data_IF_591925700759
#
_entry.id   IF_591925700759
#
_cell.length_a   1.000
_cell.length_b   1.000
_cell.length_c   1.000
_cell.angle_alpha   90.00
_cell.angle_beta   90.00
_cell.angle_gamma   90.00
#
_symmetry.space_group_name_H-M   'P 1'
#
loop_
_entity.id
_entity.type
_entity.pdbx_description
1 polymer ?
#
# COMPACT_ATOMS: atom_id res chain seq x y z
N UNK A 1 -19.63 -16.74 -41.49
CA UNK A 1 -19.26 -16.86 -40.10
C UNK A 1 -18.09 -16.26 -39.37
N UNK A 2 -18.02 -15.05 -39.67
CA UNK A 2 -17.19 -14.31 -38.83
C UNK A 2 -17.80 -13.53 -37.93
N UNK A 3 -18.61 -13.10 -37.42
CA UNK A 3 -18.89 -12.28 -36.68
C UNK A 3 -19.19 -12.98 -35.06
N UNK A 4 -19.98 -13.60 -34.80
CA UNK A 4 -19.42 -14.78 -33.90
C UNK A 4 -18.18 -14.92 -32.89
N UNK A 5 -17.09 -14.94 -33.73
CA UNK A 5 -15.96 -15.12 -33.43
C UNK A 5 -14.92 -13.70 -32.60
N UNK A 6 -15.64 -12.61 -33.42
CA UNK A 6 -15.74 -11.13 -33.05
C UNK A 6 -15.98 -10.56 -31.43
N UNK A 7 -17.48 -10.91 -31.34
CA UNK A 7 -18.21 -11.11 -30.34
C UNK A 7 -17.83 -11.80 -28.87
N UNK A 8 -17.18 -13.02 -28.76
CA UNK A 8 -16.84 -13.84 -28.51
C UNK A 8 -15.50 -13.52 -27.86
N UNK A 9 -14.48 -12.82 -28.72
CA UNK A 9 -13.43 -11.95 -28.36
C UNK A 9 -13.73 -10.88 -27.49
N UNK A 10 -14.56 -10.23 -27.89
CA UNK A 10 -14.92 -8.46 -26.86
C UNK A 10 -15.71 -9.21 -25.63
N UNK A 11 -16.51 -10.62 -25.60
CA UNK A 11 -16.72 -11.07 -24.25
C UNK A 11 -16.22 -11.37 -23.45
N UNK A 12 -14.93 -11.92 -24.20
CA UNK A 12 -13.88 -12.57 -23.60
C UNK A 12 -12.83 -11.37 -23.05
N UNK A 13 -12.65 -10.26 -24.59
CA UNK A 13 -11.97 -9.19 -23.72
C UNK A 13 -12.26 -8.38 -22.50
N UNK A 14 -13.42 -8.36 -22.34
CA UNK A 14 -14.70 -8.11 -21.24
C UNK A 14 -14.93 -8.63 -19.94
N UNK A 15 -14.74 -9.84 -20.02
CA UNK A 15 -14.48 -10.78 -19.17
C UNK A 15 -12.83 -10.84 -18.41
N UNK A 16 -12.03 -10.44 -19.19
CA UNK A 16 -10.64 -10.75 -19.20
C UNK A 16 -10.39 -9.24 -18.39
N UNK A 17 -11.12 -8.15 -18.77
CA UNK A 17 -10.70 -7.11 -18.43
C UNK A 17 -10.86 -6.94 -16.80
N UNK A 18 -13.02 -7.39 -16.62
CA UNK A 18 -13.12 -7.17 -15.69
C UNK A 18 -12.54 -8.44 -14.38
N UNK A 19 -11.73 -9.58 -14.69
CA UNK A 19 -10.98 -10.39 -14.10
C UNK A 19 -9.39 -10.58 -13.91
N UNK A 20 -8.87 -9.99 -15.21
CA UNK A 20 -7.65 -9.32 -14.46
C UNK A 20 -6.80 -8.49 -13.93
N UNK A 21 -6.43 -8.00 -12.75
CA UNK A 21 -5.55 -7.14 -12.09
C UNK A 21 -4.29 -6.87 -13.02
N UNK A 22 -4.43 -5.20 -13.70
CA UNK A 22 -3.57 -4.85 -13.81
C UNK A 22 -2.19 -5.21 -13.72
N UNK A 23 -1.40 -5.73 -14.87
CA UNK A 23 0.30 -5.22 -14.82
C UNK A 23 0.70 -4.12 -13.88
N UNK A 24 1.46 -4.99 -12.97
CA UNK A 24 2.10 -3.83 -12.25
C UNK A 24 4.07 -3.83 -12.86
N UNK A 25 4.64 -3.05 -12.49
CA UNK A 25 5.84 -2.32 -13.64
C UNK A 25 6.64 -3.24 -13.70
N UNK A 26 6.97 -3.02 -14.94
CA UNK A 26 9.02 -3.69 -15.18
C UNK A 26 10.08 -2.99 -13.86
N UNK A 27 11.01 -3.67 -13.70
CA UNK A 27 12.13 -3.26 -12.49
C UNK A 27 12.80 -2.75 -13.98
N UNK A 28 13.52 -1.56 -13.79
CA UNK A 28 14.51 -1.28 -14.75
C UNK A 28 15.96 -1.79 -14.58
N UNK A 29 16.34 -2.73 -13.65
CA UNK A 29 17.44 -3.66 -13.24
C UNK A 29 17.60 -4.63 -14.63
N UNK A 30 17.48 -4.50 -15.84
CA UNK A 30 18.62 -4.94 -16.54
C UNK A 30 19.58 -4.65 -17.26
N UNK A 31 20.75 -4.26 -15.92
CA UNK A 31 21.79 -4.41 -16.47
C UNK A 31 22.85 -5.15 -15.49
N UNK A 32 23.77 -5.68 -16.64
CA UNK A 32 25.20 -6.44 -15.92
C UNK A 32 25.05 -7.15 -14.91
N UNK A 33 25.08 -8.41 -15.45
CA UNK A 33 25.98 -9.54 -14.33
C UNK A 33 25.31 -11.03 -14.70
N UNK A 34 26.00 -12.31 -15.71
CA UNK A 34 26.04 -13.40 -15.86
C UNK A 34 26.26 -14.24 -14.63
N UNK A 35 25.36 -14.92 -13.54
CA UNK A 35 26.06 -15.97 -12.66
C UNK A 35 26.16 -16.69 -13.44
N UNK A 36 27.04 -17.77 -12.91
CA UNK A 36 27.15 -19.62 -12.84
C UNK A 36 26.49 -20.13 -12.79
N UNK A 37 26.90 -21.40 -13.95
CA UNK A 37 25.44 -22.35 -13.34
C UNK A 37 25.59 -23.35 -11.98
N UNK A 38 24.33 -22.80 -11.28
CA UNK A 38 24.14 -24.15 -9.94
C UNK A 38 22.61 -24.58 -10.39
N UNK A 39 22.40 -25.86 -10.16
CA UNK A 39 21.29 -26.87 -10.52
C UNK A 39 19.46 -26.01 -9.97
N UNK A 40 18.86 -26.10 -11.27
CA UNK A 40 17.70 -25.69 -11.00
C UNK A 40 16.72 -26.75 -10.93
N UNK A 41 15.54 -26.40 -10.00
CA UNK A 41 15.02 -26.98 -9.56
C UNK A 41 13.48 -26.85 -10.78
N UNK A 42 12.95 -28.05 -11.28
CA UNK A 42 12.02 -27.66 -12.68
C UNK A 42 10.88 -26.99 -12.47
N UNK A 43 10.32 -25.60 -13.06
CA UNK A 43 9.77 -24.37 -13.01
C UNK A 43 8.43 -25.15 -12.49
N UNK A 44 7.77 -26.09 -12.66
CA UNK A 44 6.97 -26.62 -12.54
C UNK A 44 6.39 -26.91 -11.03
N UNK A 45 7.45 -27.21 -10.43
CA UNK A 45 7.65 -27.32 -9.23
C UNK A 45 7.88 -26.52 -7.76
N UNK A 46 8.46 -25.54 -8.67
CA UNK A 46 8.55 -24.09 -7.60
C UNK A 46 7.44 -23.24 -7.31
N UNK A 47 6.01 -23.60 -8.91
CA UNK A 47 5.17 -23.02 -9.49
C UNK A 47 4.03 -23.88 -8.42
N UNK A 48 3.66 -25.19 -8.05
CA UNK A 48 3.06 -25.98 -7.20
C UNK A 48 3.71 -25.17 -6.04
N UNK A 49 4.90 -25.90 -5.20
CA UNK A 49 5.15 -25.31 -4.06
C UNK A 49 4.39 -23.92 -3.82
N UNK A 50 4.13 -22.97 -4.81
CA UNK A 50 3.91 -21.44 -4.35
C UNK A 50 2.14 -21.19 -4.67
N UNK A 51 1.93 -22.60 -5.55
CA UNK A 51 0.37 -22.55 -5.21
C UNK A 51 -0.10 -22.98 -3.82
N UNK A 52 0.75 -23.92 -3.28
CA UNK A 52 0.37 -24.59 -2.26
C UNK A 52 0.69 -23.84 -1.20
N UNK A 53 1.52 -22.89 -1.03
CA UNK A 53 1.54 -21.74 0.32
C UNK A 53 0.61 -20.79 0.17
N UNK A 54 -0.01 -20.31 -1.30
CA UNK A 54 -1.14 -19.74 -1.21
C UNK A 54 -2.64 -20.05 -0.31
N UNK A 55 -2.52 -21.52 -0.36
CA UNK A 55 -3.76 -22.13 0.23
C UNK A 55 -3.13 -22.29 2.20
N UNK A 56 -2.03 -22.29 2.37
CA UNK A 56 -1.85 -22.35 3.69
C UNK A 56 -1.52 -21.41 4.89
N UNK A 57 -1.12 -20.71 4.33
CA UNK A 57 0.23 -19.26 5.33
C UNK A 57 -0.79 -19.13 6.41
N UNK A 58 -0.44 -18.93 7.56
CA UNK A 58 -0.82 -18.59 8.78
C UNK A 58 -0.82 -17.16 8.84
N UNK A 59 -1.57 -17.01 9.74
CA UNK A 59 -1.94 -15.36 9.63
C UNK A 59 -0.83 -14.91 9.74
N UNK A 60 -0.82 -13.39 9.05
CA UNK A 60 0.00 -12.56 9.05
C UNK A 60 -0.15 -11.74 10.72
N UNK A 61 1.44 -11.87 10.85
CA UNK A 61 1.39 -10.88 12.24
C UNK A 61 0.60 -9.67 12.70
N UNK A 62 0.04 -9.65 13.16
CA UNK A 62 -0.34 -7.97 13.69
C UNK A 62 0.40 -7.03 14.76
N UNK A 63 1.61 -6.29 13.70
CA UNK A 63 2.39 -6.10 14.27
C UNK A 63 2.85 -4.83 15.18
N UNK A 64 1.38 -3.72 15.27
CA UNK A 64 0.85 -3.34 15.87
C UNK A 64 0.66 -4.05 17.49
N UNK A 65 0.11 -5.03 17.53
CA UNK A 65 0.02 -5.64 18.92
C UNK A 65 1.80 -6.52 18.83
N UNK A 66 1.82 -6.86 18.27
CA UNK A 66 3.55 -7.24 18.63
C UNK A 66 4.45 -5.69 19.28
N UNK A 67 4.46 -5.11 18.55
CA UNK A 67 5.39 -3.84 19.17
C UNK A 67 4.45 -2.83 20.53
N UNK A 68 3.09 -3.04 20.27
CA UNK A 68 2.92 -2.82 21.81
C UNK A 68 3.28 -3.94 23.22
N UNK A 69 2.97 -5.11 22.57
CA UNK A 69 3.85 -6.27 23.43
C UNK A 69 4.95 -5.63 24.33
N UNK A 70 5.80 -6.36 22.84
CA UNK A 70 7.24 -5.60 23.23
C UNK A 70 7.71 -4.14 24.41
N UNK A 71 6.98 -3.12 23.92
CA UNK A 71 6.88 -1.79 24.63
C UNK A 71 6.28 -2.46 26.15
N UNK A 72 5.10 -3.05 26.31
CA UNK A 72 5.05 -3.54 27.40
C UNK A 72 6.00 -4.04 28.22
N UNK A 73 6.75 -4.88 27.79
CA UNK A 73 7.60 -6.13 28.46
C UNK A 73 9.12 -5.21 28.52
N UNK A 74 9.35 -4.22 28.10
CA UNK A 74 10.32 -2.92 28.29
C UNK A 74 9.87 -2.21 29.70
N UNK A 75 9.07 -2.07 29.66
CA UNK A 75 8.53 -1.17 30.72
C UNK A 75 8.26 -1.93 31.73
N UNK A 76 8.27 -3.39 32.05
CA UNK A 76 8.26 -4.35 33.00
C UNK A 76 9.45 -4.27 33.22
N UNK A 77 10.39 -4.02 32.72
CA UNK A 77 11.77 -4.15 33.06
C UNK A 77 12.43 -5.56 32.20
N UNK A 78 12.03 -5.83 31.47
CA UNK A 78 12.40 -7.20 30.67
C UNK A 78 13.44 -6.47 29.46
N UNK A 79 14.79 -7.45 29.46
CA UNK A 79 15.53 -7.05 28.77
C UNK A 79 14.79 -6.78 26.61
N UNK A 80 15.83 -6.33 26.17
CA UNK A 80 15.11 -6.52 24.95
C UNK A 80 15.39 -7.73 24.13
N UNK A 81 16.71 -8.20 24.36
CA UNK A 81 16.67 -10.02 23.51
C UNK A 81 14.77 -10.70 24.24
N UNK A 82 14.80 -10.49 25.63
CA UNK A 82 13.54 -11.44 26.21
C UNK A 82 12.11 -10.94 25.85
N UNK A 83 12.35 -9.51 25.20
CA UNK A 83 11.06 -9.19 25.23
C UNK A 83 10.48 -9.16 23.51
N UNK A 84 11.51 -8.81 22.87
CA UNK A 84 11.54 -9.94 21.78
C UNK A 84 11.62 -10.73 21.04
N UNK A 85 11.90 -11.66 21.78
CA UNK A 85 11.77 -13.16 21.61
C UNK A 85 10.67 -13.42 22.24
N UNK A 86 10.05 -13.34 23.09
CA UNK A 86 8.28 -13.75 23.73
C UNK A 86 7.51 -13.22 23.17
N UNK A 87 7.79 -12.13 22.17
CA UNK A 87 6.70 -11.67 21.67
C UNK A 87 6.63 -11.71 20.05
N UNK A 88 7.58 -12.39 19.34
CA UNK A 88 7.64 -12.99 18.12
C UNK A 88 7.19 -14.53 18.25
N UNK A 89 7.65 -15.09 19.18
CA UNK A 89 7.16 -16.38 19.53
C UNK A 89 6.02 -16.29 19.49
N UNK A 90 5.10 -15.54 20.57
CA UNK A 90 3.26 -15.47 20.84
C UNK A 90 2.34 -15.00 19.40
N UNK A 91 3.51 -14.04 18.45
CA UNK A 91 2.94 -13.78 17.31
C UNK A 91 3.45 -15.33 16.06
N UNK A 92 3.77 -16.51 16.62
CA UNK A 92 4.20 -17.58 15.79
C UNK A 92 5.49 -17.12 14.59
N UNK A 93 6.14 -16.10 14.84
CA UNK A 93 7.25 -15.77 14.39
C UNK A 93 8.91 -16.49 15.08
N UNK A 94 9.68 -17.48 14.65
CA UNK A 94 10.28 -18.38 14.81
C UNK A 94 11.82 -18.05 14.66
N UNK A 95 12.18 -17.96 13.38
CA UNK A 95 12.78 -17.17 12.68
C UNK A 95 13.58 -15.87 13.16
N UNK A 96 14.82 -15.63 13.19
CA UNK A 96 15.50 -13.96 13.40
C UNK A 96 15.06 -13.11 15.04
N UNK A 97 14.45 -14.37 15.69
CA UNK A 97 13.33 -13.34 17.34
C UNK A 97 14.22 -12.62 17.98
N UNK A 98 15.71 -12.76 18.16
CA UNK A 98 16.68 -12.19 19.11
C UNK A 98 17.58 -11.00 18.34
N UNK A 99 17.66 -9.60 18.90
CA UNK A 99 17.95 -8.60 18.46
C UNK A 99 19.64 -8.82 18.13
N UNK A 100 19.63 -8.00 17.05
CA UNK A 100 21.78 -8.06 16.08
C UNK A 100 21.87 -6.99 17.69
N UNK A 101 23.56 -6.90 16.87
CA UNK A 101 23.99 -5.89 17.59
C UNK A 101 23.67 -4.19 17.51
N UNK A 102 23.00 -4.24 16.47
CA UNK A 102 22.27 -2.99 16.60
C UNK A 102 20.78 -2.82 16.84
N UNK A 103 20.73 -3.68 18.26
CA UNK A 103 19.42 -3.84 18.43
C UNK A 103 18.35 -4.26 17.95
N UNK A 104 18.30 -4.53 16.50
CA UNK A 104 17.11 -5.17 15.53
C UNK A 104 17.05 -6.31 15.49
N UNK A 105 15.78 -6.74 15.76
CA UNK A 105 15.32 -7.92 15.29
C UNK A 105 15.44 -8.95 14.02
N UNK A 106 16.35 -9.99 13.08
CA UNK A 106 16.66 -9.97 11.97
C UNK A 106 14.76 -10.17 11.26
N UNK A 107 13.96 -10.52 11.89
CA UNK A 107 12.61 -10.89 11.61
C UNK A 107 11.64 -9.52 11.28
N UNK A 108 12.31 -8.42 11.61
CA UNK A 108 11.91 -7.14 11.36
C UNK A 108 12.17 -6.81 10.14
N UNK A 109 13.60 -6.94 9.51
CA UNK A 109 13.98 -6.82 8.10
C UNK A 109 13.67 -7.54 7.25
N UNK A 110 13.07 -9.10 8.07
CA UNK A 110 12.42 -9.37 6.92
C UNK A 110 10.94 -9.29 6.25
N UNK A 111 10.28 -8.52 7.86
CA UNK A 111 9.07 -8.08 7.30
C UNK A 111 8.99 -6.95 6.65
N UNK A 112 10.50 -6.09 7.17
CA UNK A 112 10.58 -4.51 6.10
C UNK A 112 10.39 -4.98 4.91
N UNK A 113 10.86 -6.07 4.23
CA UNK A 113 11.35 -6.61 2.70
C UNK A 113 9.98 -7.01 2.22
N UNK A 114 8.74 -6.88 2.93
CA UNK A 114 7.51 -7.46 2.07
C UNK A 114 7.46 -6.01 1.10
N UNK A 115 7.58 -5.17 1.45
CA UNK A 115 7.40 -3.66 0.74
C UNK A 115 8.09 -4.06 -0.76
N UNK A 116 8.94 -5.07 -1.08
CA UNK A 116 9.42 -5.06 -2.15
C UNK A 116 8.85 -6.22 -3.13
N UNK A 117 7.52 -6.61 -2.89
CA UNK A 117 6.55 -8.06 -3.54
C UNK A 117 6.33 -7.39 -5.03
N UNK A 118 7.49 -7.85 -5.86
CA UNK A 118 7.33 -7.99 -7.46
C UNK A 118 6.90 -9.05 -7.82
N UNK A 119 6.12 -9.35 -9.05
CA UNK A 119 5.91 -10.20 -9.54
C UNK A 119 6.76 -11.05 -10.31
N UNK A 120 7.65 -10.73 -10.65
CA UNK A 120 9.18 -11.31 -11.22
C UNK A 120 10.05 -12.00 -10.02
N UNK A 121 10.75 -13.33 -9.85
CA UNK A 121 11.32 -13.74 -9.07
C UNK A 121 12.70 -12.62 -8.95
N UNK A 122 12.97 -12.61 -8.03
CA UNK A 122 14.68 -11.64 -7.75
C UNK A 122 15.49 -12.73 -7.00
N UNK A 123 16.97 -12.39 -7.25
CA UNK A 123 18.31 -12.80 -6.51
C UNK A 123 18.40 -12.26 -5.43
N UNK A 124 18.90 -12.60 -4.63
CA UNK A 124 19.19 -12.29 -3.35
C UNK A 124 20.15 -13.13 -2.20
N UNK A 125 21.27 -12.67 -2.22
CA UNK A 125 22.17 -13.44 -1.55
C UNK A 125 22.22 -15.14 -1.69
N UNK A 126 22.20 -14.93 -3.46
CA UNK A 126 22.62 -16.61 -4.09
C UNK A 126 21.43 -17.44 -3.87
N UNK A 127 20.58 -16.87 -3.70
CA UNK A 127 19.15 -17.55 -3.72
C UNK A 127 18.01 -16.75 -4.73
N UNK A 128 17.51 -17.55 -5.22
CA UNK A 128 16.53 -17.26 -6.15
C UNK A 128 14.85 -16.90 -5.22
N UNK A 129 14.48 -15.66 -5.10
CA UNK A 129 13.77 -15.27 -4.01
C UNK A 129 12.22 -14.88 -5.00
N UNK A 130 11.14 -15.94 -4.98
CA UNK A 130 10.16 -15.83 -5.61
C UNK A 130 8.56 -15.33 -4.54
N UNK A 131 8.31 -14.45 -4.59
CA UNK A 131 7.07 -14.13 -3.66
C UNK A 131 6.14 -13.22 -4.28
N UNK A 132 5.38 -13.75 -5.28
CA UNK A 132 4.07 -13.06 -6.24
C UNK A 132 3.04 -11.94 -5.35
N UNK A 133 3.27 -10.98 -5.68
CA UNK A 133 2.23 -9.96 -4.80
C UNK A 133 0.94 -10.73 -4.02
N UNK A 134 0.55 -10.49 -3.02
CA UNK A 134 -0.08 -11.41 -2.67
C UNK A 134 -1.98 -10.37 -2.99
N UNK A 135 -3.10 -11.01 -3.25
CA UNK A 135 -4.45 -10.14 -3.62
C UNK A 135 -5.10 -9.42 -2.44
N UNK A 136 -5.75 -8.44 -2.61
CA UNK A 136 -6.64 -8.29 -1.44
C UNK A 136 -6.18 -7.90 -0.17
N UNK A 137 -7.18 -8.60 0.64
CA UNK A 137 -6.74 -7.74 2.11
C UNK A 137 -5.33 -8.34 2.66
N UNK A 138 -4.72 -9.44 2.14
CA UNK A 138 -3.14 -9.84 3.06
C UNK A 138 -2.40 -8.54 2.02
N UNK A 139 -2.48 -8.31 0.73
CA UNK A 139 -1.66 -7.84 0.36
C UNK A 139 -1.31 -6.30 0.95
N UNK A 140 -2.78 -5.84 1.41
CA UNK A 140 -2.70 -4.56 2.43
C UNK A 140 -2.05 -4.78 4.03
N UNK A 141 -2.33 -5.76 4.29
CA UNK A 141 -1.91 -6.26 5.68
C UNK A 141 -0.14 -6.01 5.15
N UNK A 142 0.42 -6.80 4.30
CA UNK A 142 1.79 -6.93 4.34
C UNK A 142 2.28 -5.76 4.32
N UNK A 143 1.86 -4.45 3.64
CA UNK A 143 2.48 -3.26 2.78
C UNK A 143 1.99 -2.29 4.20
N UNK A 144 1.08 -2.41 5.19
CA UNK A 144 1.01 -2.05 6.74
C UNK A 144 2.46 -2.74 7.57
N UNK A 145 2.33 -3.74 7.47
CA UNK A 145 3.74 -4.25 8.57
C UNK A 145 5.33 -4.38 7.97
N UNK A 146 4.71 -3.96 6.65
CA UNK A 146 6.42 -3.77 5.92
C UNK A 146 6.84 -2.10 6.49
N UNK A 147 5.93 -0.81 6.33
CA UNK A 147 6.37 0.33 7.23
C UNK A 147 6.16 0.68 8.19
N UNK A 148 5.36 -0.38 8.87
CA UNK A 148 5.37 -0.30 9.94
C UNK A 148 7.14 -1.17 11.09
N UNK A 149 7.36 -1.69 10.32
CA UNK A 149 8.55 -2.16 10.44
C UNK A 149 9.89 -1.44 10.10
N UNK A 150 9.92 -1.03 9.39
CA UNK A 150 10.80 0.14 8.86
C UNK A 150 10.97 1.33 10.41
N UNK A 151 9.86 1.55 10.50
CA UNK A 151 9.68 2.16 11.96
C UNK A 151 10.54 1.58 13.03
N UNK A 152 9.79 0.59 13.13
CA UNK A 152 10.43 -0.59 14.66
C UNK A 152 12.21 -0.58 14.10
N UNK A 153 12.63 -0.41 13.05
CA UNK A 153 13.52 -1.02 12.62
C UNK A 153 14.52 0.58 13.19
N UNK A 154 14.11 1.50 12.87
CA UNK A 154 14.62 3.19 13.06
C UNK A 154 14.49 3.33 14.64
N UNK A 155 13.11 2.84 15.35
CA UNK A 155 13.45 2.72 16.64
C UNK A 155 14.73 2.09 17.46
N UNK A 156 14.60 0.63 17.38
CA UNK A 156 15.34 0.04 17.75
C UNK A 156 17.14 0.41 17.71
N UNK A 157 17.20 1.55 16.52
CA UNK A 157 18.48 1.38 15.89
C UNK A 157 18.76 2.98 17.07
N UNK A 158 17.98 3.76 16.85
CA UNK A 158 17.91 4.96 17.96
C UNK A 158 18.26 4.62 18.82
N UNK A 159 17.51 3.66 19.86
CA UNK A 159 17.53 3.13 21.14
C UNK A 159 19.13 2.59 21.31
N UNK A 160 19.57 2.16 20.34
CA UNK A 160 20.87 1.49 20.71
C UNK A 160 21.94 2.79 20.49
N UNK A 161 21.76 3.28 19.45
CA UNK A 161 22.68 4.79 19.39
C UNK A 161 22.74 6.08 20.21
N UNK A 162 21.34 5.89 21.17
CA UNK A 162 21.59 6.89 22.13
C UNK A 162 21.10 6.58 23.63
N UNK A 163 20.83 5.11 23.73
CA UNK A 163 20.23 4.75 24.97
C UNK A 163 18.53 5.06 25.45
N UNK A 164 18.28 5.70 24.51
CA UNK A 164 16.45 6.24 24.41
C UNK A 164 15.93 5.07 24.64
N UNK A 165 14.59 5.59 25.22
CA UNK A 165 13.60 4.76 26.20
C UNK A 165 12.54 4.25 24.51
N UNK A 166 13.35 2.51 24.39
CA UNK A 166 12.89 2.11 23.13
C UNK A 166 11.31 1.96 23.24
N UNK A 167 10.99 1.63 24.61
CA UNK A 167 9.33 1.18 24.65
C UNK A 167 8.52 2.25 24.50
N UNK A 168 8.56 3.85 24.56
CA UNK A 168 7.67 5.05 24.06
C UNK A 168 7.92 5.10 22.50
N UNK A 169 9.09 4.90 21.91
CA UNK A 169 8.93 5.48 20.70
C UNK A 169 8.43 3.61 20.01
N UNK A 170 8.67 2.56 20.56
CA UNK A 170 7.58 1.84 19.78
C UNK A 170 6.65 1.29 19.68
N UNK A 171 5.75 2.26 21.26
CA UNK A 171 4.37 2.80 21.36
C UNK A 171 4.16 3.70 20.52
N UNK A 172 4.76 4.57 20.25
CA UNK A 172 4.16 5.41 18.98
C UNK A 172 4.04 5.14 17.76
N UNK A 173 5.29 3.88 16.89
CA UNK A 173 4.95 3.37 15.76
C UNK A 173 3.72 2.29 15.99
N UNK A 174 3.64 1.51 17.17
CA UNK A 174 2.64 0.74 17.31
C UNK A 174 1.13 1.51 16.85
N UNK A 175 1.03 2.66 17.74
CA UNK A 175 0.11 3.70 17.21
C UNK A 175 0.01 3.95 16.01
N UNK A 176 0.90 4.27 15.19
CA UNK A 176 1.05 4.62 13.68
C UNK A 176 0.63 3.57 12.76
N UNK A 177 0.49 2.20 13.21
CA UNK A 177 0.59 1.35 12.56
C UNK A 177 -0.76 0.94 12.91
N UNK A 178 -1.64 0.84 14.23
CA UNK A 178 -3.12 1.06 14.40
C UNK A 178 -4.06 1.42 13.82
N UNK A 179 -3.37 3.07 13.84
CA UNK A 179 -4.01 3.97 13.17
C UNK A 179 -4.29 3.88 11.46
N UNK A 180 -3.23 3.71 11.02
CA UNK A 180 -3.31 3.30 9.37
C UNK A 180 -4.09 1.97 9.14
N UNK A 181 -4.39 1.14 9.93
CA UNK A 181 -5.46 0.12 9.76
C UNK A 181 -7.05 0.37 10.03
N UNK A 182 -7.02 1.87 11.43
CA UNK A 182 -8.60 1.98 11.36
C UNK A 182 -8.65 3.16 9.79
N UNK A 183 -7.59 4.05 9.47
CA UNK A 183 -7.77 4.51 8.24
C UNK A 183 -8.72 3.86 6.89
N UNK A 184 -7.87 2.85 6.88
CA UNK A 184 -8.28 1.70 5.72
C UNK A 184 -9.75 1.17 5.99
N UNK A 185 -9.44 1.06 7.22
CA UNK A 185 -11.29 0.24 7.98
C UNK A 185 -12.61 0.89 7.48
N UNK A 186 -11.92 2.45 8.01
CA UNK A 186 -13.08 3.42 8.04
C UNK A 186 -12.86 3.38 6.18
N UNK A 187 -12.36 3.54 4.84
CA UNK A 187 -12.02 3.90 3.91
C UNK A 187 -13.10 2.60 3.36
N UNK A 188 -12.91 1.16 3.79
CA UNK A 188 -13.54 0.27 3.71
C UNK A 188 -14.98 0.35 3.88
N UNK A 189 -15.80 0.76 4.76
CA UNK A 189 -16.89 0.98 5.22
C UNK A 189 -17.45 2.06 4.24
N UNK A 190 -16.83 3.20 4.17
CA UNK A 190 -17.34 4.38 3.04
C UNK A 190 -17.63 3.71 1.54
N UNK A 191 -16.09 2.87 0.76
CA UNK A 191 -16.64 2.21 0.09
C UNK A 191 -17.58 1.10 0.02
N UNK A 192 -17.80 0.11 0.66
CA UNK A 192 -18.60 -0.69 0.83
C UNK A 192 -20.60 -0.43 -0.10
N UNK A 193 -20.59 0.60 0.35
CA UNK A 193 -22.13 1.20 -0.63
C UNK A 193 -22.01 1.73 -1.91
N UNK A 194 -21.35 2.39 -2.47
CA UNK A 194 -20.72 2.51 -3.76
C UNK A 194 -20.43 1.31 -4.86
N UNK A 195 -19.47 0.41 -4.10
CA UNK A 195 -18.99 -0.67 -4.64
C UNK A 195 -20.48 -2.12 -4.08
N UNK A 196 -21.37 -1.56 -3.68
CA UNK A 196 -22.49 -2.79 -3.84
C UNK A 196 -23.47 -2.48 -5.00
N UNK A 197 -24.06 -1.18 -4.81
CA UNK A 197 -24.37 -0.98 -5.96
C UNK A 197 -23.50 -0.67 -7.45
N UNK A 198 -22.29 -0.45 -7.55
CA UNK A 198 -21.87 -0.45 -8.94
C UNK A 198 -21.48 -2.68 -9.33
N UNK A 199 -21.60 -3.22 -8.29
CA UNK A 199 -21.79 -4.53 -8.68
C UNK A 199 -23.13 -4.82 -9.13
N UNK A 200 -24.26 -4.50 -8.56
CA UNK A 200 -25.07 -5.14 -8.85
C UNK A 200 -25.55 -4.43 -10.54
N UNK A 201 -25.38 -3.35 -10.40
CA UNK A 201 -25.16 -2.27 -11.84
C UNK A 201 -24.51 -3.10 -12.73
N UNK A 202 -23.84 -3.24 -12.62
CA UNK A 202 -22.75 -4.00 -13.62
C UNK A 202 -23.09 -5.28 -13.97
N UNK A 203 -23.79 -6.10 -13.20
CA UNK A 203 -24.70 -7.31 -13.37
C UNK A 203 -26.34 -7.21 -14.17
N UNK A 204 -26.59 -5.88 -13.76
CA UNK A 204 -27.82 -5.97 -15.01
C UNK A 204 -28.01 -6.05 -15.97
N UNK A 205 -27.15 -5.67 -17.00
CA UNK A 205 -26.82 -6.13 -18.57
C UNK A 205 -26.62 -7.91 -18.61
N UNK A 206 -26.13 -8.13 -17.91
CA UNK A 206 -26.12 -9.90 -18.13
C UNK A 206 -27.45 -10.15 -17.76
N UNK A 207 -28.29 -9.75 -16.02
CA UNK A 207 -29.57 -10.23 -16.08
C UNK A 207 -30.60 -9.66 -16.97
N UNK A 208 -30.28 -9.02 -17.83
CA UNK A 208 -31.50 -8.24 -18.70
C UNK A 208 -31.32 -9.65 -20.02
N UNK A 209 -30.10 -9.82 -20.65
CA UNK A 209 -29.60 -10.44 -21.63
C UNK A 209 -30.87 -11.90 -21.06
N UNK A 210 -30.07 -12.38 -19.74
CA UNK A 210 -30.96 -14.00 -19.67
C UNK A 210 -32.51 -13.72 -19.51
N UNK A 211 -33.04 -12.57 -18.83
CA UNK A 211 -34.41 -12.19 -19.16
C UNK A 211 -34.75 -12.36 -20.23
N UNK A 212 -34.23 -11.65 -21.06
CA UNK A 212 -34.48 -11.36 -22.74
C UNK A 212 -34.87 -12.64 -23.97
N UNK A 213 -33.47 -13.60 -23.36
CA UNK A 213 -33.56 -15.02 -23.63
C UNK A 213 -34.92 -16.05 -22.90
N UNK A 214 -35.11 -15.55 -22.00
CA UNK A 214 -36.27 -16.84 -21.18
C UNK A 214 -37.92 -16.13 -22.02
N UNK A 215 -38.05 -14.68 -22.12
CA UNK A 215 -39.00 -14.19 -23.26
C UNK A 215 -38.92 -14.98 -24.15
N UNK A 216 -38.57 -15.79 -25.26
CA UNK A 216 -37.83 -16.19 -26.50
C UNK A 216 -37.83 -15.20 -27.72
N UNK A 217 -36.68 -14.34 -26.67
CA UNK A 217 -36.69 -13.19 -27.64
C UNK A 217 -34.62 -13.76 -27.88
N UNK A 218 -34.07 -13.73 -29.39
CA UNK A 218 -32.63 -13.82 -29.79
C UNK A 218 -32.08 -12.70 -29.98
N UNK A 219 -31.72 -12.42 -28.32
CA UNK A 219 -30.62 -11.04 -28.65
C UNK A 219 -29.42 -11.05 -28.96
N UNK A 220 -29.03 -12.91 -29.21
CA UNK A 220 -27.66 -13.36 -29.82
C UNK A 220 -27.33 -13.30 -31.03
N UNK A 221 -28.51 -13.68 -32.20
CA UNK A 221 -28.62 -13.31 -33.41
C UNK A 221 -28.19 -11.98 -33.78
N UNK A 222 -29.37 -10.93 -32.97
CA UNK A 222 -28.96 -9.53 -33.65
C UNK A 222 -28.08 -8.71 -33.02
N UNK A 223 -27.36 -9.23 -31.95
CA UNK A 223 -26.05 -8.84 -31.54
C UNK A 223 -24.68 -9.42 -32.22
N UNK A 224 -25.00 -10.65 -32.63
CA UNK A 224 -23.91 -11.08 -33.60
C UNK A 224 -23.48 -11.13 -35.25
N UNK A 225 -25.05 -10.59 -35.32
CA UNK A 225 -24.84 -10.82 -37.13
C UNK A 225 -24.08 -9.91 -38.11
N UNK A 226 -23.18 -9.37 -36.83
CA UNK A 226 -21.95 -8.09 -38.10
C UNK A 226 -22.45 -7.01 -38.62
N UNK A 227 -23.87 -6.83 -38.22
CA UNK A 227 -24.40 -5.68 -38.68
C UNK A 227 -24.53 -4.45 -37.48
N UNK A 228 -25.45 -3.18 -37.60
CA UNK A 228 -25.64 -1.87 -36.73
C UNK A 228 -25.40 -2.92 -35.48
N UNK A 229 -26.43 -3.88 -34.79
CA UNK A 229 -26.93 -4.54 -33.75
C UNK A 229 -25.13 -4.86 -33.32
N UNK A 230 -24.31 -5.46 -33.67
CA UNK A 230 -22.36 -5.56 -33.47
C UNK A 230 -21.99 -4.63 -33.07
N UNK A 231 -22.29 -3.59 -33.77
CA UNK A 231 -21.89 -2.17 -33.66
C UNK A 231 -22.28 -1.28 -32.26
N UNK A 232 -23.44 -1.43 -31.90
CA UNK A 232 -24.13 -1.20 -30.86
C UNK A 232 -23.59 -1.91 -29.46
N UNK A 233 -23.54 -3.40 -30.01
CA UNK A 233 -23.07 -3.99 -28.63
C UNK A 233 -21.31 -3.68 -28.53
N UNK A 234 -20.75 -3.48 -29.06
CA UNK A 234 -19.36 -3.15 -29.09
C UNK A 234 -19.10 -1.91 -28.22
N UNK A 235 -20.03 -0.95 -28.53
CA UNK A 235 -20.07 0.52 -28.14
C UNK A 235 -20.74 -0.10 -27.03
N UNK A 236 -21.41 -0.65 -25.93
CA UNK A 236 -22.03 -0.86 -24.69
C UNK A 236 -21.19 -2.22 -24.02
N UNK A 237 -20.43 -2.61 -24.56
CA UNK A 237 -19.14 -3.35 -24.22
C UNK A 237 -17.94 -1.97 -23.38
N UNK A 238 -17.78 -1.16 -24.64
CA UNK A 238 -16.74 -0.02 -24.74
C UNK A 238 -16.85 1.01 -23.12
N UNK A 239 -18.23 1.27 -22.96
CA UNK A 239 -18.58 1.89 -22.30
C UNK A 239 -18.33 1.14 -21.02
N UNK A 240 -18.70 -0.22 -21.34
CA UNK A 240 -18.68 -0.89 -19.08
C UNK A 240 -17.02 -1.22 -18.91
N UNK A 241 -16.25 -1.05 -19.88
CA UNK A 241 -14.83 -1.15 -19.30
C UNK A 241 -14.32 -0.03 -19.37
N UNK A 242 -14.50 1.22 -20.03
CA UNK A 242 -14.53 2.58 -19.49
C UNK A 242 -14.67 2.65 -18.16
N UNK A 243 -15.98 2.37 -18.05
CA UNK A 243 -16.38 2.62 -16.48
C UNK A 243 -15.16 2.04 -15.26
N UNK A 244 -15.26 0.89 -15.92
CA UNK A 244 -14.10 0.00 -14.50
C UNK A 244 -13.25 0.65 -14.62
N UNK A 245 -12.27 0.94 -15.99
CA UNK A 245 -10.94 1.39 -15.74
C UNK A 245 -11.29 2.80 -14.77
N UNK A 246 -11.93 3.78 -14.99
CA UNK A 246 -12.15 5.05 -14.51
C UNK A 246 -12.44 4.94 -12.61
N UNK A 247 -12.99 3.99 -12.70
CA UNK A 247 -13.03 3.47 -11.08
C UNK A 247 -12.19 2.59 -10.60
N UNK A 248 -11.06 1.88 -11.26
CA UNK A 248 -10.14 1.17 -11.12
C UNK A 248 -8.85 2.60 -10.43
N UNK A 249 -9.01 3.40 -11.36
CA UNK A 249 -8.18 4.41 -11.25
C UNK A 249 -8.15 5.59 -10.14
N UNK A 250 -9.06 5.83 -10.08
CA UNK A 250 -9.46 6.83 -8.66
C UNK A 250 -9.24 6.12 -7.75
N UNK A 251 -9.59 4.72 -7.66
CA UNK A 251 -9.49 3.98 -6.18
C UNK A 251 -7.95 3.65 -5.88
N UNK A 252 -7.44 3.65 -7.16
CA UNK A 252 -5.74 3.87 -7.07
C UNK A 252 -4.79 4.77 -6.60
N UNK A 253 -5.32 6.03 -7.65
CA UNK A 253 -5.30 7.48 -6.65
C UNK A 253 -5.36 7.71 -5.73
N UNK A 254 -6.39 7.46 -4.16
CA UNK A 254 -6.68 7.29 -3.83
C UNK A 254 -6.24 6.63 -2.82
N UNK A 255 -4.82 5.41 -2.90
CA UNK A 255 -3.93 5.10 -2.13
C UNK A 255 -3.05 4.97 -2.40
N UNK A 256 -2.50 5.75 -3.19
CA UNK A 256 -0.53 5.72 -3.62
C UNK A 256 0.12 7.17 -2.83
N UNK A 257 -0.48 7.50 -2.00
CA UNK A 257 -0.58 8.45 -1.15
C UNK A 257 0.84 7.71 0.25
N UNK A 258 1.92 7.56 0.36
CA UNK A 258 2.63 6.92 1.10
C UNK A 258 4.09 7.22 0.84
N UNK A 259 4.90 8.12 2.13
CA UNK A 259 6.11 7.82 1.82
C UNK A 259 6.67 6.57 2.98
N UNK A 260 7.59 5.91 2.25
CA UNK A 260 7.99 4.85 3.26
C UNK A 260 8.44 4.86 4.30
N UNK A 261 9.10 5.84 4.95
CA UNK A 261 9.47 6.68 6.57
C UNK A 261 8.55 7.75 6.41
N UNK A 262 7.49 7.53 7.57
CA UNK A 262 6.14 9.00 7.86
C UNK A 262 7.44 10.09 8.96
N UNK A 263 6.88 11.11 8.31
CA UNK A 263 7.96 11.89 8.54
C UNK A 263 7.34 12.39 9.85
N UNK A 264 6.08 12.31 10.43
CA UNK A 264 6.00 12.07 11.48
C UNK A 264 6.42 11.36 12.67
N UNK A 265 6.95 10.04 12.24
CA UNK A 265 7.47 9.24 12.93
C UNK A 265 8.90 9.58 13.05
N UNK A 266 9.79 10.44 11.95
CA UNK A 266 10.79 11.38 12.48
C UNK A 266 10.99 12.59 13.55
N UNK A 267 9.94 13.22 13.57
CA UNK A 267 9.50 14.35 14.61
C UNK A 267 9.48 13.06 16.17
N UNK A 268 8.86 12.19 15.74
CA UNK A 268 8.50 11.54 17.23
C UNK A 268 10.29 10.64 17.95
N UNK A 269 11.04 10.77 16.80
CA UNK A 269 11.93 9.67 17.07
C UNK A 269 13.32 10.61 17.27
N UNK A 270 13.11 12.28 16.62
CA UNK A 270 13.59 13.60 17.59
C UNK A 270 13.14 13.49 19.26
N UNK A 271 11.88 13.89 19.26
CA UNK A 271 11.62 13.85 20.52
C UNK A 271 12.05 13.10 21.52
N UNK A 272 11.60 12.06 21.08
CA UNK A 272 11.99 10.60 22.08
C UNK A 272 13.43 10.92 22.45
N UNK A 273 14.39 10.89 21.36
CA UNK A 273 16.23 11.30 21.38
C UNK A 273 16.36 12.37 22.74
N UNK A 274 15.67 13.83 22.33
CA UNK A 274 15.88 14.63 23.49
C UNK A 274 15.19 14.84 24.16
N UNK A 275 14.30 13.74 24.27
CA UNK A 275 13.78 13.39 26.10
C UNK A 275 14.67 12.68 26.87
N UNK A 276 15.37 11.61 25.91
CA UNK A 276 16.12 10.94 26.66
C UNK A 276 17.71 11.95 26.61
N UNK A 277 17.74 12.69 26.36
CA UNK A 277 18.68 13.77 26.90
C UNK A 277 20.13 13.83 25.78
N UNK A 278 19.52 13.98 24.61
CA UNK A 278 20.44 13.62 23.18
C UNK A 278 20.70 15.19 23.31
N UNK A 279 21.25 15.67 22.84
CA UNK A 279 21.67 17.22 22.02
C UNK A 279 20.93 17.44 20.85
N UNK A 280 20.97 18.46 20.22
CA UNK A 280 20.28 18.41 18.23
C UNK A 280 20.92 17.88 17.64
N UNK A 281 22.42 18.27 18.03
CA UNK A 281 23.75 17.87 17.04
C UNK A 281 23.61 15.98 16.73
N UNK A 282 23.40 15.28 18.41
CA UNK A 282 23.23 14.16 18.57
C UNK A 282 22.23 13.28 18.08
N UNK A 283 20.89 14.08 18.40
CA UNK A 283 19.58 13.37 17.25
C UNK A 283 20.34 13.84 16.17
N UNK A 284 20.47 14.48 15.47
CA UNK A 284 20.59 14.57 13.44
C UNK A 284 21.47 13.60 13.52
N UNK A 285 22.71 13.49 14.17
CA UNK A 285 23.62 12.24 13.87
C UNK A 285 22.93 10.61 13.99
N UNK A 286 22.31 10.81 15.21
CA UNK A 286 21.43 9.27 15.23
C UNK A 286 20.54 9.01 14.26
N UNK A 287 19.91 9.88 13.93
CA UNK A 287 18.25 9.79 13.59
C UNK A 287 19.11 9.37 12.17
N UNK A 288 20.21 10.08 11.53
CA UNK A 288 20.87 9.83 10.01
C UNK A 288 21.39 7.89 9.88
N UNK A 289 22.10 7.79 10.76
CA UNK A 289 22.18 6.53 11.27
C UNK A 289 20.85 5.13 11.20
N UNK A 290 20.04 5.83 11.85
CA UNK A 290 18.63 5.01 12.36
C UNK A 290 18.07 4.87 11.13
N UNK A 291 17.68 5.85 10.51
CA UNK A 291 17.38 5.94 9.22
C UNK A 291 17.98 5.66 7.81
N UNK A 292 19.08 5.30 7.90
CA UNK A 292 20.09 5.16 6.57
C UNK A 292 19.74 6.56 5.70
N UNK A 293 19.67 7.70 6.51
CA UNK A 293 19.45 8.93 5.54
C UNK A 293 20.98 9.82 5.79
N UNK A 294 21.96 10.20 5.11
CA UNK A 294 23.07 10.58 5.26
C UNK A 294 22.47 11.82 5.42
N UNK A 295 21.96 12.95 4.80
CA UNK A 295 21.50 14.00 5.37
C UNK A 295 21.52 14.90 6.49
N UNK A 296 20.81 14.09 7.71
CA UNK A 296 20.27 14.41 8.95
C UNK A 296 22.21 13.79 9.65
N UNK A 297 22.59 13.03 9.62
CA UNK A 297 24.38 12.93 9.62
C UNK A 297 25.03 14.01 9.65
N UNK A 298 24.78 14.37 8.14
CA UNK A 298 25.65 15.74 7.89
C UNK A 298 25.47 17.37 8.46
N UNK A 299 24.29 16.98 8.31
CA UNK A 299 24.00 18.67 9.26
C UNK A 299 23.92 18.74 11.13
N UNK A 300 23.94 17.33 11.33
CA UNK A 300 24.78 17.11 12.91
C UNK A 300 25.93 17.43 12.92
N UNK A 301 26.88 16.65 12.08
CA UNK A 301 28.36 17.03 12.14
C UNK A 301 28.73 18.34 11.69
N UNK A 302 28.27 19.03 10.97
CA UNK A 302 28.23 20.47 10.38
C UNK A 302 28.07 21.51 11.83
N UNK A 303 26.98 21.18 12.34
CA UNK A 303 26.73 22.14 13.72
C UNK A 303 27.52 21.64 14.79
N UNK A 304 28.42 20.29 15.09
CA UNK A 304 29.37 20.00 15.67
C UNK A 304 30.78 20.49 15.34
N UNK A 305 30.94 21.17 14.23
CA UNK A 305 32.16 21.78 13.76
C UNK A 305 31.63 23.51 13.81
N UNK A 306 31.14 23.54 14.35
CA UNK A 306 30.21 25.37 14.89
C UNK A 306 30.18 25.51 13.37
N UNK A 307 29.36 25.23 12.57
CA UNK A 307 28.87 25.98 11.21
C UNK A 307 27.45 26.11 11.83
N UNK A 308 27.27 27.62 11.01
CA UNK A 308 25.95 28.14 11.76
C UNK A 308 24.49 27.47 11.19
N UNK A 309 23.71 27.65 11.89
CA UNK A 309 22.26 27.02 11.94
C UNK A 309 22.17 26.80 10.09
N UNK A 310 21.59 28.02 9.56
CA UNK A 310 21.72 27.87 7.97
C UNK A 310 22.24 26.98 6.95
N UNK A 311 24.12 27.38 7.36
CA UNK A 311 25.10 26.81 6.65
C UNK A 311 24.75 25.12 6.92
N UNK A 312 24.60 24.55 8.32
CA UNK A 312 24.62 23.21 8.53
C UNK A 312 23.07 22.36 7.24
N UNK A 313 22.32 23.11 7.69
CA UNK A 313 21.36 22.69 6.99
C UNK A 313 20.85 22.90 5.64
N UNK A 314 22.17 23.65 4.81
CA UNK A 314 22.37 23.79 3.10
C UNK A 314 23.44 22.42 2.83
N UNK A 315 24.27 22.21 4.16
CA UNK A 315 25.38 21.27 3.58
C UNK A 315 24.51 19.88 2.88
N UNK A 316 23.83 19.40 3.08
CA UNK A 316 23.55 18.01 2.74
C UNK A 316 23.13 18.72 1.16
N UNK A 317 23.52 17.94 0.07
CA UNK A 317 23.00 18.14 -1.61
C UNK A 317 22.01 17.66 -2.08
N UNK A 318 21.34 16.94 -1.24
CA UNK A 318 19.70 16.29 -1.83
C UNK A 318 18.72 17.60 -1.24
N UNK A 319 18.46 18.52 -2.24
CA UNK A 319 17.22 19.17 -2.10
C UNK A 319 16.44 18.49 -1.59
N UNK A 320 16.00 17.51 -2.17
CA UNK A 320 14.36 16.86 -1.73
C UNK A 320 14.82 16.14 -0.56
N UNK A 321 15.92 15.89 -0.09
CA UNK A 321 15.32 15.46 1.28
C UNK A 321 15.12 16.88 2.31
N UNK A 322 15.99 17.77 1.97
CA UNK A 322 15.93 19.12 2.69
C UNK A 322 14.28 19.78 2.64
N UNK A 323 14.12 19.61 1.68
CA UNK A 323 12.32 19.51 1.42
C UNK A 323 11.36 18.63 2.59
N UNK A 324 11.65 17.62 2.49
CA UNK A 324 11.32 16.24 2.93
C UNK A 324 11.66 16.84 5.20
N UNK A 325 12.62 17.45 5.09
CA UNK A 325 12.70 17.54 6.74
C UNK A 325 12.45 18.90 6.90
N UNK A 326 12.27 19.90 6.26
CA UNK A 326 11.69 21.39 6.82
C UNK A 326 11.29 21.59 7.99
N UNK A 327 10.33 20.81 8.40
CA UNK A 327 9.33 20.78 9.50
C UNK A 327 10.40 20.40 10.74
N UNK A 328 11.32 19.40 10.35
CA UNK A 328 12.27 18.38 11.60
C UNK A 328 13.50 19.75 12.06
N UNK A 329 14.04 20.67 10.49
CA UNK A 329 14.50 21.95 10.76
C UNK A 329 13.47 22.97 11.55
N UNK A 330 12.60 23.24 11.26
CA UNK A 330 11.84 24.54 11.92
C UNK A 330 11.20 23.75 13.47
N UNK A 331 11.20 22.96 13.79
CA UNK A 331 10.87 22.21 15.37
C UNK A 331 12.44 22.53 15.87
N UNK A 332 13.25 22.05 15.46
CA UNK A 332 14.90 22.23 16.47
C UNK A 332 15.70 23.64 16.10
N UNK A 333 14.95 24.38 15.55
CA UNK A 333 15.98 25.72 15.19
C UNK A 333 15.19 26.81 16.76
N UNK A 334 14.18 26.77 17.08
CA UNK A 334 13.91 27.61 18.35
C UNK A 334 15.04 27.03 19.42
N UNK A 335 15.02 25.58 19.73
CA UNK A 335 15.94 25.35 20.63
C UNK A 335 17.54 25.39 20.60
N UNK A 336 18.21 25.30 19.14
CA UNK A 336 19.00 25.70 18.65
C UNK A 336 19.45 27.06 19.04
N UNK A 337 18.98 28.29 18.20
CA UNK A 337 18.82 29.38 18.38
C UNK A 337 18.46 30.44 19.74
N UNK A 338 17.43 29.78 20.20
CA UNK A 338 16.45 30.36 21.64
C UNK A 338 16.89 29.64 22.70
N UNK A 339 17.52 28.76 22.93
CA UNK A 339 17.57 27.42 24.67
C UNK A 339 16.44 26.99 24.53
N UNK A 340 14.90 27.13 23.60
CA UNK A 340 13.79 26.46 24.12
C UNK A 340 13.55 25.00 23.52
N UNK A 341 13.22 24.19 24.67
CA UNK A 341 12.96 22.68 24.48
C UNK A 341 12.12 22.16 23.18
N UNK A 342 12.96 21.65 22.05
CA UNK A 342 12.05 21.16 21.01
C UNK A 342 11.19 20.31 21.03
N UNK A 343 11.02 19.61 22.09
CA UNK A 343 10.37 18.21 22.28
C UNK A 343 8.99 18.32 21.96
N UNK A 344 8.24 19.69 23.00
CA UNK A 344 6.97 19.91 22.59
C UNK A 344 6.58 20.15 21.06
N UNK A 345 7.36 20.76 21.20
CA UNK A 345 7.19 21.34 19.24
C UNK A 345 6.90 20.57 18.14
N UNK A 346 8.15 19.26 18.32
CA UNK A 346 7.70 17.83 17.48
C UNK A 346 6.79 17.32 17.88
N UNK A 347 6.37 17.00 18.78
CA UNK A 347 5.06 16.14 19.63
C UNK A 347 3.95 16.68 19.02
N UNK A 348 4.01 17.95 19.02
CA UNK A 348 2.62 19.06 18.79
C UNK A 348 2.73 18.60 17.09
N UNK A 349 3.80 19.13 16.61
CA UNK A 349 4.13 19.18 15.10
C UNK A 349 3.58 17.47 14.53
N UNK A 350 4.13 16.53 15.09
CA UNK A 350 3.50 14.93 14.52
C UNK A 350 2.38 14.37 15.09
N UNK A 351 1.67 15.14 16.21
CA UNK A 351 0.76 14.81 16.43
C UNK A 351 -0.80 15.62 15.21
N UNK A 352 -0.37 17.12 14.88
CA UNK A 352 -1.15 17.55 13.92
C UNK A 352 -0.93 17.04 12.08
N UNK A 353 0.47 16.11 12.11
CA UNK A 353 0.64 15.31 10.78
C UNK A 353 -0.36 14.50 10.72
N UNK A 354 -0.35 13.37 11.76
CA UNK A 354 -1.15 12.30 12.07
C UNK A 354 -2.66 13.07 11.68
N UNK A 355 -3.13 13.66 12.76
CA UNK A 355 -4.65 14.67 12.21
C UNK A 355 -5.03 15.34 11.09
N UNK A 356 -3.78 15.64 10.58
CA UNK A 356 -4.26 16.14 9.32
C UNK A 356 -4.04 15.21 7.85
N UNK A 357 -3.67 13.71 8.34
CA UNK A 357 -3.68 12.46 7.15
C UNK A 357 -5.02 11.78 8.03
N UNK A 358 -5.16 12.04 9.15
CA UNK A 358 -6.92 11.31 9.38
C UNK A 358 -8.08 12.25 8.77
N UNK A 359 -7.84 13.47 8.45
CA UNK A 359 -8.67 14.42 8.08
C UNK A 359 -9.07 14.19 6.62
N UNK A 360 -7.47 14.13 5.93
CA UNK A 360 -7.26 14.20 4.10
C UNK A 360 -7.84 12.59 3.85
N UNK A 361 -7.51 11.40 4.71
CA UNK A 361 -7.72 9.83 4.64
C UNK A 361 -10.17 10.01 4.30
N UNK A 362 -10.39 10.63 5.37
CA UNK A 362 -11.63 10.56 5.89
C UNK A 362 -12.24 11.51 4.22
N UNK A 363 -11.91 12.68 4.20
CA UNK A 363 -12.06 13.69 2.74
C UNK A 363 -12.32 12.74 1.55
N UNK A 364 -10.78 12.20 1.16
CA UNK A 364 -10.67 11.30 0.47
C UNK A 364 -11.45 10.43 0.11
N UNK A 365 -12.03 9.32 1.31
CA UNK A 365 -13.16 8.84 1.48
C UNK A 365 -14.31 9.10 0.87
N UNK A 366 -14.96 10.00 1.26
CA UNK A 366 -15.93 10.71 1.02
C UNK A 366 -16.49 11.47 -0.22
N UNK A 367 -15.03 12.10 -0.34
CA UNK A 367 -15.38 12.65 -2.21
C UNK A 367 -15.17 11.37 -3.47
N UNK A 368 -14.48 10.45 -2.72
CA UNK A 368 -14.59 9.04 -3.99
C UNK A 368 -15.89 8.80 -3.97
N UNK A 369 -16.50 8.52 -2.78
CA UNK A 369 -18.26 7.69 -2.45
C UNK A 369 -18.68 8.85 -3.57
N UNK A 370 -18.62 9.95 -3.40
CA UNK A 370 -19.67 10.90 -4.74
C UNK A 370 -19.05 10.79 -6.02
N UNK A 371 -17.47 10.79 -6.04
CA UNK A 371 -16.63 10.89 -7.45
C UNK A 371 -17.32 9.41 -7.79
N UNK A 372 -17.27 8.04 -7.83
CA UNK A 372 -17.50 6.84 -7.95
C UNK A 372 -19.01 7.20 -8.44
N UNK A 373 -20.35 7.66 -7.93
CA UNK A 373 -21.49 7.68 -8.28
C UNK A 373 -21.80 8.31 -9.69
N UNK A 374 -20.45 8.92 -10.36
CA UNK A 374 -21.01 10.17 -11.22
C UNK A 374 -20.30 8.76 -13.01
N UNK A 375 -19.28 7.95 -12.69
CA UNK A 375 -18.92 6.91 -13.77
C UNK A 375 -19.96 6.03 -13.67
N UNK A 376 -20.62 5.77 -12.70
CA UNK A 376 -21.66 4.68 -12.40
C UNK A 376 -22.77 5.11 -13.57
N UNK A 377 -23.35 6.30 -12.95
CA UNK A 377 -24.46 6.82 -13.73
C UNK A 377 -24.08 7.11 -15.29
N UNK A 378 -23.11 7.99 -15.34
CA UNK A 378 -22.76 8.31 -17.05
C UNK A 378 -22.28 6.86 -17.80
N UNK A 379 -21.44 5.84 -17.77
CA UNK A 379 -21.29 4.59 -18.18
C UNK A 379 -22.17 3.35 -18.05
N UNK A 380 -22.41 3.01 -16.85
CA UNK A 380 -23.62 1.80 -16.80
C UNK A 380 -24.98 1.84 -17.04
N UNK A 381 -25.64 3.06 -17.01
CA UNK A 381 -26.77 3.16 -16.72
C UNK A 381 -26.85 3.59 -19.14
N UNK A 382 -26.34 3.83 -19.68
CA UNK A 382 -26.07 3.77 -21.23
C UNK A 382 -25.82 2.28 -21.45
N UNK A 383 -25.03 1.78 -21.37
CA UNK A 383 -24.30 -0.01 -21.29
C UNK A 383 -25.90 -0.72 -20.83
N UNK A 384 -26.35 -0.64 -19.72
CA UNK A 384 -27.29 -0.97 -19.81
C UNK A 384 -28.35 -1.32 -20.73
N UNK A 385 -28.77 0.36 -21.12
CA UNK A 385 -30.27 0.63 -22.01
C UNK A 385 -29.80 -0.25 -23.49
N UNK A 386 -28.43 0.09 -23.72
CA UNK A 386 -27.70 0.16 -24.82
C UNK A 386 -27.56 -2.03 -25.58
N UNK A 387 -27.08 -2.78 -23.86
CA UNK A 387 -26.97 -4.08 -23.94
C UNK A 387 -28.29 -4.67 -23.41
N UNK A 388 -28.92 -4.70 -22.97
CA UNK A 388 -29.87 -5.14 -22.12
C UNK A 388 -31.49 -4.89 -22.42
N UNK A 389 -31.92 -3.48 -22.44
CA UNK A 389 -33.45 -3.17 -22.93
C UNK A 389 -32.81 -3.38 -24.70
N UNK A 390 -32.34 -2.70 -25.22
CA UNK A 390 -32.81 -1.66 -26.67
C UNK A 390 -32.40 -3.03 -27.52
N UNK A 391 -32.12 -4.45 -27.50
CA UNK A 391 -31.94 -5.52 -27.93
C UNK A 391 -33.28 -6.60 -27.86
N UNK A 392 -33.81 -6.51 -26.65
CA UNK A 392 -35.29 -7.43 -26.22
C UNK A 392 -35.91 -6.47 -26.97
N UNK A 393 -36.22 -5.07 -26.67
CA UNK A 393 -37.22 -4.74 -27.68
C UNK A 393 -37.25 -4.16 -29.41
N UNK A 394 -36.14 -4.30 -29.50
CA UNK A 394 -36.09 -4.85 -30.75
C UNK A 394 -36.44 -5.98 -31.39
N UNK A 395 -35.76 -7.22 -31.05
CA UNK A 395 -36.17 -8.48 -31.30
C UNK A 395 -38.02 -8.63 -31.07
N UNK A 396 -38.20 -8.69 -30.09
CA UNK A 396 -40.00 -8.21 -29.79
C UNK A 396 -40.55 -7.71 -30.77
N UNK A 397 -40.29 -6.29 -30.85
CA UNK A 397 -41.02 -5.26 -31.82
C UNK A 397 -40.94 -5.78 -33.52
N UNK A 398 -39.41 -6.67 -34.44
CA UNK A 398 -39.55 -7.21 -35.21
C UNK A 398 -40.29 -8.27 -35.01
N UNK A 399 -40.22 -9.32 -34.05
CA UNK A 399 -41.25 -10.63 -34.09
C UNK A 399 -42.84 -10.01 -34.31
N UNK A 400 -43.24 -8.67 -33.99
CA UNK A 400 -44.39 -8.42 -33.61
C UNK A 400 -44.86 -7.58 -35.30
N UNK A 401 -43.91 -7.22 -35.92
CA UNK A 401 -43.96 -6.82 -37.42
C UNK A 401 -44.25 -8.04 -38.55
N UNK A 402 -43.53 -9.03 -38.31
CA UNK A 402 -44.08 -9.82 -38.86
C UNK A 402 -44.94 -10.79 -38.94
N UNK A 403 -45.93 -10.84 -38.15
CA UNK A 403 -47.24 -11.31 -38.12
C UNK A 403 -47.80 -10.67 -38.72
#
# INVERSE_FOLDING_TARGET
MPGAWIAAVLVALAAAVLLLPARRGLPRSWITGTPVAQARPPMRQAALAALRSRRTGAPEPDLGLLLTEVASLLRAGATAQRAWTRACLRAGLTEGVEPDEDGVPPVLRALANLQHDSWLPRWSGGHLHWRPPSRGRRARQRRATAAGAVGAIASCRLSTALGAPLADILQTVAGGVAESGRAEASRRAALAGPRSTARILACLPVVGLGLGMLVGADPASLLLDGGLGSAVGALGIGLMVVGHLVTRRLIRAATAEGDVVDEALVLDLAAAALSAGASVPGVLTALGHALEEEGAGVVGRALLLGAPWEEAWQAPEDDQWRARRSRLESCLRPGWEDGASPAALLEATAASLRAGRHARDEEAAERLAVRLVLPLGACHLPAFVILGIAPVVASVGMSMLTR
#
